data_IF_705939815014
#
_entry.id   IF_705939815014
#
_cell.length_a   1.000
_cell.length_b   1.000
_cell.length_c   1.000
_cell.angle_alpha   90.00
_cell.angle_beta   90.00
_cell.angle_gamma   90.00
#
_symmetry.space_group_name_H-M   'P 1'
#
loop_
_entity.id
_entity.type
_entity.pdbx_description
1 polymer ?
#
# COMPACT_ATOMS: atom_id res chain seq x y z
N UNK A 1 27.13 -7.09 -53.70
CA UNK A 1 26.25 -6.62 -52.44
C UNK A 1 27.01 -6.79 -51.23
N UNK A 2 27.80 -6.31 -50.23
CA UNK A 2 27.48 -6.50 -49.02
C UNK A 2 26.48 -7.10 -48.59
N UNK A 3 26.11 -7.80 -47.75
CA UNK A 3 24.94 -7.94 -47.30
C UNK A 3 24.96 -7.84 -45.51
N UNK A 4 24.21 -6.77 -45.54
CA UNK A 4 24.39 -6.38 -43.97
C UNK A 4 24.05 -7.01 -43.15
N UNK A 5 24.64 -7.69 -42.37
CA UNK A 5 24.04 -8.97 -41.30
C UNK A 5 23.86 -8.02 -39.90
N UNK A 6 23.15 -8.81 -39.09
CA UNK A 6 22.96 -7.81 -37.51
C UNK A 6 24.34 -8.21 -36.63
N UNK A 7 24.87 -9.67 -36.68
CA UNK A 7 26.00 -10.13 -35.65
C UNK A 7 27.30 -8.95 -36.17
N UNK A 8 27.20 -8.29 -37.82
CA UNK A 8 28.31 -7.41 -37.87
C UNK A 8 28.57 -6.16 -37.27
N UNK A 9 26.68 -5.16 -37.11
CA UNK A 9 26.43 -4.06 -37.23
C UNK A 9 26.26 -4.09 -36.00
N UNK A 10 25.78 -4.80 -35.05
CA UNK A 10 25.56 -4.59 -33.43
C UNK A 10 26.57 -4.14 -32.83
N UNK A 11 27.43 -4.74 -32.36
CA UNK A 11 28.89 -4.73 -32.12
C UNK A 11 29.46 -2.95 -32.05
N UNK A 12 29.02 -2.25 -33.35
CA UNK A 12 29.25 -0.88 -33.50
C UNK A 12 28.32 0.27 -32.51
N UNK A 13 27.35 -0.56 -32.57
CA UNK A 13 26.09 0.33 -31.91
C UNK A 13 25.85 -0.02 -30.13
N UNK A 14 25.92 -1.07 -30.02
CA UNK A 14 25.88 -1.35 -28.49
C UNK A 14 26.52 -0.34 -27.42
N UNK A 15 27.49 -0.47 -27.63
CA UNK A 15 28.69 0.55 -26.85
C UNK A 15 27.64 1.95 -26.94
N UNK A 16 27.41 3.05 -27.75
CA UNK A 16 26.05 3.67 -27.74
C UNK A 16 25.07 3.64 -27.24
N UNK A 17 24.46 2.23 -27.17
CA UNK A 17 23.64 2.08 -26.37
C UNK A 17 23.23 2.10 -25.11
N UNK A 18 24.41 1.27 -24.51
CA UNK A 18 25.60 1.53 -23.19
C UNK A 18 25.85 2.45 -22.34
N UNK A 19 26.13 3.35 -23.51
CA UNK A 19 26.34 4.97 -22.74
C UNK A 19 25.25 5.53 -22.56
N UNK A 20 24.10 5.71 -23.35
CA UNK A 20 22.71 6.04 -23.15
C UNK A 20 22.11 5.35 -22.04
N UNK A 21 21.79 4.54 -21.50
CA UNK A 21 21.86 3.66 -20.69
C UNK A 21 21.83 3.87 -19.11
N UNK A 22 23.72 4.28 -19.26
CA UNK A 22 24.47 4.53 -17.84
C UNK A 22 24.34 6.37 -17.68
N UNK A 23 24.05 7.10 -18.63
CA UNK A 23 24.10 8.54 -18.60
C UNK A 23 25.20 9.37 -18.83
N UNK A 24 26.15 8.43 -19.87
CA UNK A 24 27.27 8.76 -20.19
C UNK A 24 26.98 9.39 -21.49
N UNK A 25 28.02 10.61 -21.98
CA UNK A 25 27.89 11.58 -23.00
C UNK A 25 27.91 10.82 -24.32
N UNK A 26 27.36 11.13 -24.89
CA UNK A 26 27.11 10.80 -26.16
C UNK A 26 27.45 11.58 -27.29
N UNK A 27 28.30 11.70 -28.25
CA UNK A 27 28.51 12.67 -29.41
C UNK A 27 27.69 12.54 -30.16
N UNK A 28 27.48 13.58 -31.04
CA UNK A 28 26.75 14.02 -32.50
C UNK A 28 26.74 12.73 -33.08
N UNK A 29 28.07 12.59 -33.55
CA UNK A 29 28.60 11.68 -34.62
C UNK A 29 28.32 10.38 -33.89
N UNK A 30 28.18 9.62 -32.74
CA UNK A 30 27.52 8.65 -32.10
C UNK A 30 26.24 8.12 -32.74
N UNK A 31 25.58 9.48 -32.15
CA UNK A 31 23.99 9.73 -32.47
C UNK A 31 24.05 9.12 -34.08
N UNK A 32 24.33 9.79 -34.82
CA UNK A 32 23.95 10.06 -36.29
C UNK A 32 24.31 8.84 -36.54
N UNK A 33 25.41 7.69 -35.82
CA UNK A 33 25.70 6.44 -36.16
C UNK A 33 24.97 5.82 -36.34
N UNK A 34 23.99 5.59 -34.82
CA UNK A 34 23.21 4.40 -34.37
C UNK A 34 22.21 4.98 -34.94
N UNK A 35 21.79 5.82 -35.57
CA UNK A 35 20.34 6.02 -36.14
C UNK A 35 20.68 5.66 -38.08
N UNK A 36 21.76 6.10 -38.08
CA UNK A 36 21.81 5.64 -39.34
C UNK A 36 22.03 3.71 -39.60
N UNK A 37 22.59 3.59 -38.75
CA UNK A 37 22.87 2.03 -38.64
C UNK A 37 21.55 1.18 -38.38
N UNK A 38 21.38 1.76 -37.52
CA UNK A 38 19.74 1.12 -37.10
C UNK A 38 18.65 0.94 -38.50
N UNK A 39 18.78 2.20 -39.38
CA UNK A 39 18.00 2.18 -40.58
C UNK A 39 18.21 1.27 -41.65
N UNK A 40 19.82 1.27 -41.68
CA UNK A 40 20.24 0.13 -42.79
C UNK A 40 19.77 -1.39 -42.15
N UNK A 41 20.43 -1.29 -40.80
CA UNK A 41 19.84 -3.06 -40.12
C UNK A 41 17.97 -3.24 -40.99
N UNK A 42 17.10 -2.04 -40.77
CA UNK A 42 15.96 -2.19 -40.79
C UNK A 42 15.65 -2.42 -42.33
N UNK A 43 16.30 -1.49 -43.15
CA UNK A 43 16.12 -1.76 -44.37
C UNK A 43 16.43 -2.78 -45.15
N UNK A 44 17.54 -3.60 -45.00
CA UNK A 44 18.25 -4.60 -45.20
C UNK A 44 18.70 -5.98 -45.00
N UNK A 45 17.66 -6.11 -43.69
CA UNK A 45 17.62 -7.24 -42.88
C UNK A 45 16.36 -7.72 -42.54
N UNK A 46 15.62 -8.78 -43.16
CA UNK A 46 14.17 -8.95 -42.91
C UNK A 46 14.19 -9.24 -41.38
N UNK A 47 15.38 -9.94 -40.64
CA UNK A 47 15.48 -10.59 -39.66
C UNK A 47 16.20 -9.48 -38.60
N UNK A 48 16.50 -8.58 -39.16
CA UNK A 48 17.14 -6.85 -38.08
C UNK A 48 16.52 -6.89 -36.67
N UNK A 49 15.52 -6.48 -37.47
CA UNK A 49 14.26 -6.02 -36.82
C UNK A 49 13.84 -6.20 -35.09
N UNK A 50 13.74 -7.61 -35.26
CA UNK A 50 13.64 -8.90 -34.47
C UNK A 50 14.70 -8.91 -33.56
N UNK A 51 16.15 -9.00 -33.98
CA UNK A 51 17.09 -9.45 -33.21
C UNK A 51 17.67 -8.19 -32.52
N UNK A 52 17.56 -7.33 -33.63
CA UNK A 52 17.57 -5.51 -32.27
C UNK A 52 16.56 -5.38 -31.13
N UNK A 53 15.58 -5.73 -31.53
CA UNK A 53 14.93 -5.30 -30.62
C UNK A 53 14.89 -6.97 -29.22
N UNK A 54 15.29 -7.85 -29.54
CA UNK A 54 15.55 -8.77 -28.17
C UNK A 54 16.89 -8.41 -28.22
N UNK A 55 18.14 -7.70 -28.95
CA UNK A 55 19.53 -7.64 -28.23
C UNK A 55 19.04 -6.38 -27.51
N UNK A 56 18.06 -5.08 -27.08
CA UNK A 56 17.88 -4.15 -27.12
C UNK A 56 16.98 -4.84 -25.60
N UNK A 57 16.20 -5.59 -25.37
CA UNK A 57 15.52 -6.51 -24.33
C UNK A 57 16.31 -6.92 -23.44
N UNK A 58 17.42 -7.10 -23.82
CA UNK A 58 18.89 -8.14 -23.03
C UNK A 58 19.63 -6.84 -22.66
N UNK A 59 20.23 -5.98 -23.19
CA UNK A 59 21.05 -4.79 -22.22
C UNK A 59 20.04 -3.59 -21.17
N UNK A 60 18.88 -3.63 -21.72
CA UNK A 60 18.04 -3.27 -20.92
C UNK A 60 17.71 -3.97 -19.96
N UNK A 61 17.46 -5.51 -19.99
CA UNK A 61 17.30 -6.14 -18.38
C UNK A 61 18.65 -6.40 -17.77
N UNK A 62 19.93 -6.31 -18.37
CA UNK A 62 21.39 -6.36 -17.87
C UNK A 62 21.24 -4.92 -16.52
N UNK A 63 21.03 -3.73 -17.50
CA UNK A 63 20.74 -2.45 -16.92
C UNK A 63 19.81 -2.09 -15.47
N UNK A 64 18.68 -2.95 -15.93
CA UNK A 64 17.72 -3.22 -14.94
C UNK A 64 17.70 -3.88 -13.33
N UNK A 65 18.67 -5.34 -13.94
CA UNK A 65 19.37 -6.05 -12.53
C UNK A 65 20.54 -5.56 -11.57
N UNK A 66 21.34 -4.61 -12.57
CA UNK A 66 22.10 -3.74 -12.01
C UNK A 66 21.79 -2.62 -11.22
N UNK A 67 20.76 -1.86 -11.71
CA UNK A 67 20.24 -0.98 -10.99
C UNK A 67 19.32 -1.58 -9.83
N UNK A 68 18.91 -2.62 -9.90
CA UNK A 68 18.37 -3.42 -8.98
C UNK A 68 19.04 -3.75 -7.64
N UNK A 69 20.00 -4.65 -7.77
CA UNK A 69 21.35 -4.53 -7.14
C UNK A 69 21.43 -3.78 -6.45
N UNK A 70 22.33 -2.73 -6.74
CA UNK A 70 22.32 -1.32 -6.44
C UNK A 70 20.99 -0.42 -5.36
N UNK A 71 19.82 -0.93 -5.72
CA UNK A 71 18.98 -0.25 -4.20
C UNK A 71 18.93 -1.32 -3.81
N UNK A 72 19.18 -2.83 -3.87
CA UNK A 72 19.40 -4.00 -2.57
C UNK A 72 20.19 -3.87 -1.83
N UNK A 73 21.34 -3.01 -1.96
CA UNK A 73 22.69 -3.03 -0.93
C UNK A 73 22.23 -2.34 0.04
N UNK A 74 21.19 -1.60 0.15
CA UNK A 74 20.67 -1.00 1.08
C UNK A 74 19.95 -1.58 2.33
N UNK A 75 20.50 -2.00 3.65
CA UNK A 75 19.53 -2.17 4.64
C UNK A 75 17.98 -1.62 5.28
N UNK A 76 18.68 0.02 5.07
CA UNK A 76 17.15 0.67 5.71
C UNK A 76 16.55 1.30 4.66
N UNK A 77 15.07 1.22 5.02
CA UNK A 77 13.89 1.65 4.47
C UNK A 77 14.63 3.17 3.56
N UNK A 78 15.33 4.22 4.18
CA UNK A 78 15.34 5.47 3.68
C UNK A 78 15.94 5.46 2.49
N UNK A 79 17.39 4.84 2.63
CA UNK A 79 18.76 5.21 1.87
C UNK A 79 18.14 4.03 0.59
N UNK A 80 17.27 3.09 0.92
CA UNK A 80 16.60 2.12 0.08
C UNK A 80 15.82 3.11 -0.99
N UNK A 81 14.89 3.66 -0.43
CA UNK A 81 14.32 4.96 -1.38
C UNK A 81 14.75 5.55 -2.08
N UNK A 82 15.58 6.11 -1.22
CA UNK A 82 16.64 7.58 -2.18
C UNK A 82 17.04 6.89 -3.15
N UNK A 83 17.97 5.29 -3.21
CA UNK A 83 18.78 4.62 -3.88
C UNK A 83 17.74 4.34 -5.05
N UNK A 84 16.55 3.77 -4.84
CA UNK A 84 15.23 3.72 -5.87
C UNK A 84 15.23 5.11 -6.58
N UNK A 85 14.76 6.12 -6.14
CA UNK A 85 14.55 7.78 -6.89
C UNK A 85 15.49 7.69 -7.96
N UNK A 86 17.11 7.77 -7.26
CA UNK A 86 17.86 7.85 -8.05
C UNK A 86 17.93 7.30 -8.98
N UNK A 87 18.01 5.85 -9.02
CA UNK A 87 17.97 4.53 -10.23
C UNK A 87 16.92 5.20 -11.16
N UNK A 88 15.92 5.37 -10.56
CA UNK A 88 14.70 5.61 -11.53
C UNK A 88 14.87 6.57 -12.21
N UNK A 89 15.07 7.65 -11.78
CA UNK A 89 15.59 8.68 -12.37
C UNK A 89 16.26 9.17 -13.50
N UNK A 90 17.33 7.88 -13.20
CA UNK A 90 18.01 7.81 -14.17
C UNK A 90 17.52 7.10 -15.44
N UNK A 91 16.71 6.20 -15.48
CA UNK A 91 16.15 5.03 -15.81
C UNK A 91 15.09 5.92 -16.92
N UNK A 92 14.18 6.98 -16.20
CA UNK A 92 13.41 7.46 -17.02
C UNK A 92 14.04 8.69 -17.95
N UNK A 93 14.86 8.98 -17.37
CA UNK A 93 15.29 10.24 -18.20
C UNK A 93 16.01 9.66 -19.71
N UNK A 94 16.61 8.56 -19.70
CA UNK A 94 17.05 8.19 -20.34
C UNK A 94 16.19 7.09 -21.63
N UNK A 95 15.15 6.59 -20.82
CA UNK A 95 13.92 6.63 -21.98
C UNK A 95 13.00 7.43 -22.56
N UNK A 96 13.53 8.54 -22.22
CA UNK A 96 12.94 9.45 -23.47
C UNK A 96 14.20 9.73 -24.45
N UNK A 97 14.97 9.38 -24.79
CA UNK A 97 15.95 9.36 -25.66
C UNK A 97 16.40 8.25 -26.28
N UNK A 98 16.09 6.59 -25.45
CA UNK A 98 16.87 5.35 -25.66
C UNK A 98 16.32 4.86 -26.92
N UNK A 99 14.57 5.14 -26.78
CA UNK A 99 14.11 4.55 -28.10
C UNK A 99 14.11 5.53 -29.27
N UNK A 100 14.46 6.64 -29.43
CA UNK A 100 13.89 7.55 -30.73
C UNK A 100 14.79 7.04 -32.15
N UNK A 101 15.85 6.42 -31.90
CA UNK A 101 16.98 5.38 -32.53
C UNK A 101 16.15 4.67 -33.59
N UNK A 102 15.30 3.74 -32.57
CA UNK A 102 14.69 2.60 -32.60
C UNK A 102 12.81 2.42 -33.25
N UNK A 103 12.79 3.97 -32.96
CA UNK A 103 11.16 4.16 -33.38
C UNK A 103 10.64 3.75 -34.77
N UNK A 104 11.73 3.42 -35.96
CA UNK A 104 11.24 3.11 -37.43
C UNK A 104 11.36 1.59 -37.06
N UNK A 105 11.74 1.07 -36.28
CA UNK A 105 11.36 -0.56 -36.15
C UNK A 105 9.87 -0.86 -35.96
N UNK A 106 9.14 0.17 -35.37
CA UNK A 106 7.55 -0.23 -35.11
C UNK A 106 6.63 -0.26 -36.15
N UNK A 107 7.24 0.74 -37.04
CA UNK A 107 6.56 1.08 -38.62
C UNK A 107 6.83 -0.09 -39.26
N UNK A 108 7.40 -0.86 -39.33
CA UNK A 108 8.02 -2.06 -40.24
C UNK A 108 6.98 -3.07 -39.63
N UNK A 109 6.09 -3.61 -39.16
CA UNK A 109 5.02 -4.64 -38.91
C UNK A 109 4.14 -4.48 -39.39
N UNK A 110 3.41 -3.48 -39.57
CA UNK A 110 2.25 -3.28 -40.33
C UNK A 110 2.45 -2.46 -41.40
N UNK A 111 2.20 -3.43 -42.78
CA UNK A 111 2.57 -2.88 -44.35
C UNK A 111 1.37 -1.69 -44.37
N UNK A 112 1.38 -0.97 -45.12
CA UNK A 112 0.14 0.38 -45.79
C UNK A 112 0.05 1.28 -45.59
N UNK A 113 0.61 2.46 -46.41
CA UNK A 113 0.34 3.79 -46.53
C UNK A 113 -0.82 4.22 -45.79
N UNK A 114 -0.35 5.82 -45.32
CA UNK A 114 -1.38 6.80 -45.27
C UNK A 114 -3.03 6.64 -45.19
N UNK A 115 -3.35 7.00 -43.86
CA UNK A 115 -4.36 8.10 -43.90
C UNK A 115 -4.82 8.02 -42.45
N UNK A 116 -5.06 9.83 -41.89
CA UNK A 116 -5.80 9.30 -40.78
C UNK A 116 -7.24 8.78 -40.48
N UNK A 117 -7.49 8.16 -39.32
CA UNK A 117 -8.67 8.24 -38.36
C UNK A 117 -8.37 7.44 -36.72
N UNK A 118 -9.15 7.84 -36.15
CA UNK A 118 -9.48 7.64 -34.80
C UNK A 118 -10.62 6.82 -35.02
N UNK A 119 -10.58 4.75 -34.15
CA UNK A 119 -11.71 4.36 -33.79
C UNK A 119 -11.29 3.74 -32.31
N UNK A 120 -11.91 4.09 -31.56
CA UNK A 120 -12.22 3.53 -30.40
C UNK A 120 -12.46 1.68 -29.99
N UNK A 121 -11.75 0.72 -29.38
CA UNK A 121 -12.32 -0.63 -28.78
C UNK A 121 -11.89 -0.72 -27.58
N UNK A 122 -12.63 -0.61 -26.69
CA UNK A 122 -13.98 -1.23 -25.90
C UNK A 122 -12.93 -2.65 -25.47
N UNK A 123 -14.03 -2.69 -24.09
CA UNK A 123 -13.40 -3.53 -22.91
C UNK A 123 -14.43 -4.91 -23.02
N UNK A 124 -13.34 -6.16 -22.31
CA UNK A 124 -13.90 -7.21 -21.92
C UNK A 124 -15.04 -8.48 -22.15
N UNK A 125 -14.99 -9.38 -21.60
CA UNK A 125 -14.00 -10.18 -20.41
C UNK A 125 -13.85 -11.49 -20.44
N UNK A 126 -13.69 -12.25 -19.13
CA UNK A 126 -12.76 -13.64 -18.94
C UNK A 126 -14.16 -14.52 -18.59
N UNK A 127 -13.29 -16.14 -18.16
CA UNK A 127 -12.48 -16.14 -18.24
C UNK A 127 -12.36 -18.07 -18.72
N UNK A 128 -11.79 -19.40 -18.57
CA UNK A 128 -12.06 -20.90 -17.90
C UNK A 128 -10.64 -21.16 -17.84
N UNK A 129 -10.19 -21.33 -16.75
CA UNK A 129 -9.24 -22.62 -15.65
C UNK A 129 -8.86 -24.20 -16.22
N UNK A 130 -7.74 -24.07 -15.84
CA UNK A 130 -7.05 -25.22 -15.32
C UNK A 130 -5.63 -25.93 -15.37
N UNK A 131 -4.99 -26.02 -14.15
CA UNK A 131 -4.14 -27.09 -13.45
C UNK A 131 -2.83 -27.08 -13.68
N UNK A 132 -1.96 -26.90 -12.94
CA UNK A 132 -1.17 -27.53 -12.15
C UNK A 132 0.20 -27.30 -12.48
N UNK A 133 1.28 -26.58 -11.53
CA UNK A 133 2.58 -27.18 -11.49
C UNK A 133 3.87 -26.96 -12.39
N UNK A 134 4.50 -25.68 -11.79
CA UNK A 134 6.09 -25.84 -11.20
C UNK A 134 7.17 -25.98 -12.33
N UNK A 135 7.23 -24.63 -13.19
CA UNK A 135 8.43 -24.57 -13.57
C UNK A 135 8.72 -22.63 -13.42
N UNK A 136 9.78 -22.88 -12.28
CA UNK A 136 11.08 -22.04 -11.92
C UNK A 136 11.83 -21.85 -13.94
N UNK A 137 12.25 -20.29 -13.84
CA UNK A 137 13.22 -20.04 -14.62
C UNK A 137 11.90 -19.81 -15.94
N UNK A 138 13.01 -18.39 -16.36
CA UNK A 138 12.55 -17.22 -17.66
C UNK A 138 11.79 -17.67 -18.25
N UNK A 139 10.73 -16.68 -18.98
CA UNK A 139 9.94 -15.89 -19.82
C UNK A 139 9.07 -15.13 -19.41
N UNK A 140 8.87 -14.08 -19.04
CA UNK A 140 8.39 -12.92 -19.73
C UNK A 140 9.10 -12.15 -20.37
N UNK A 141 9.14 -12.31 -21.87
CA UNK A 141 9.48 -11.31 -22.86
C UNK A 141 9.26 -10.01 -22.78
N UNK A 142 10.24 -9.52 -22.57
CA UNK A 142 9.94 -7.97 -22.46
C UNK A 142 9.55 -7.25 -23.88
N UNK A 143 7.89 -7.17 -23.94
CA UNK A 143 7.67 -6.08 -24.68
C UNK A 143 7.56 -4.79 -24.70
N UNK A 144 8.54 -4.57 -25.73
CA UNK A 144 8.85 -3.61 -25.48
C UNK A 144 8.48 -2.76 -26.88
N UNK A 145 6.70 -2.32 -27.28
CA UNK A 145 6.48 -1.95 -27.52
C UNK A 145 6.59 -0.43 -27.95
N UNK A 146 7.46 0.75 -28.59
CA UNK A 146 7.67 2.17 -28.21
C UNK A 146 6.14 2.59 -27.36
N UNK A 147 5.06 2.40 -27.40
CA UNK A 147 4.11 3.03 -26.81
C UNK A 147 4.69 3.54 -25.41
N UNK A 148 4.14 4.52 -25.35
CA UNK A 148 4.34 5.16 -23.70
C UNK A 148 3.96 4.56 -22.58
N UNK A 149 2.81 3.54 -22.98
CA UNK A 149 2.13 2.98 -22.01
C UNK A 149 3.04 1.65 -21.75
N UNK A 150 3.88 0.82 -22.79
CA UNK A 150 4.85 -0.34 -22.64
C UNK A 150 6.07 0.12 -21.74
N UNK A 151 6.49 1.21 -22.42
CA UNK A 151 7.84 1.99 -21.49
C UNK A 151 7.23 2.05 -19.42
N UNK A 152 6.20 1.97 -19.31
CA UNK A 152 5.42 1.59 -17.83
C UNK A 152 5.52 0.66 -17.30
N UNK A 153 5.02 -0.38 -18.37
CA UNK A 153 4.89 -1.77 -17.60
C UNK A 153 6.31 -2.44 -17.71
N UNK A 154 7.10 -1.74 -18.14
CA UNK A 154 8.65 -2.81 -17.81
C UNK A 154 9.08 -1.81 -16.27
N UNK A 155 9.26 -0.57 -16.34
CA UNK A 155 9.31 0.04 -14.53
C UNK A 155 8.43 -1.06 -13.29
N UNK A 156 6.86 -0.84 -13.90
CA UNK A 156 5.91 -1.44 -12.39
C UNK A 156 7.05 -2.81 -12.42
N UNK A 157 7.16 -3.85 -13.09
CA UNK A 157 7.42 -4.68 -13.49
C UNK A 157 8.55 -5.40 -12.47
N UNK A 158 9.64 -4.18 -12.88
CA UNK A 158 10.90 -4.60 -12.28
C UNK A 158 11.37 -3.81 -11.65
N UNK A 159 11.08 -2.93 -10.85
CA UNK A 159 11.44 -1.83 -10.12
C UNK A 159 10.41 -1.48 -9.32
N UNK A 160 9.42 -1.01 -9.57
CA UNK A 160 8.12 -0.60 -8.43
C UNK A 160 8.44 -2.57 -7.59
N UNK A 161 7.77 -3.82 -8.01
CA UNK A 161 7.86 -4.65 -7.39
C UNK A 161 8.62 -5.18 -6.74
N UNK A 162 10.00 -5.09 -7.77
CA UNK A 162 11.47 -5.00 -6.59
C UNK A 162 11.15 -4.31 -5.46
N UNK A 163 11.13 -3.45 -5.51
CA UNK A 163 10.99 -2.14 -4.36
C UNK A 163 9.86 -2.42 -2.98
N UNK A 164 8.53 -2.83 -3.71
CA UNK A 164 7.67 -3.16 -2.73
C UNK A 164 7.72 -4.66 -2.00
N UNK A 165 8.06 -5.20 -2.83
CA UNK A 165 8.59 -7.05 -2.16
C UNK A 165 9.82 -6.65 -1.51
N UNK A 166 10.86 -6.15 -1.40
CA UNK A 166 12.06 -5.55 -0.35
C UNK A 166 11.47 -4.99 0.80
N UNK A 167 11.10 -4.21 0.49
CA UNK A 167 10.29 -3.33 1.69
C UNK A 167 9.23 -4.17 2.78
N UNK A 168 8.47 -5.12 1.53
CA UNK A 168 7.47 -6.16 2.26
C UNK A 168 8.21 -7.33 3.01
N UNK A 169 9.26 -7.61 2.70
CA UNK A 169 10.05 -8.76 3.42
C UNK A 169 10.70 -8.03 4.49
N UNK A 170 11.39 -6.69 3.94
CA UNK A 170 11.87 -6.11 5.33
C UNK A 170 10.95 -6.19 6.84
N UNK A 171 10.11 -5.21 6.66
CA UNK A 171 9.15 -5.41 7.88
C UNK A 171 8.59 -6.68 8.04
N UNK A 172 8.01 -7.48 7.01
CA UNK A 172 7.75 -8.86 7.77
C UNK A 172 8.46 -9.64 8.45
N UNK A 173 10.19 -9.59 8.23
CA UNK A 173 10.97 -9.99 8.95
C UNK A 173 11.40 -9.38 10.31
N UNK A 174 11.21 -8.39 10.63
CA UNK A 174 11.20 -7.07 11.63
C UNK A 174 10.46 -7.32 12.85
N UNK A 175 9.02 -7.39 11.92
CA UNK A 175 8.12 -7.13 13.05
C UNK A 175 7.85 -8.61 13.54
N UNK A 176 7.93 -9.97 13.04
CA UNK A 176 7.78 -10.94 13.91
C UNK A 176 9.27 -10.82 15.20
N UNK A 177 10.26 -10.64 14.87
CA UNK A 177 11.55 -10.72 15.60
C UNK A 177 10.78 -9.44 17.11
N UNK A 178 10.33 -8.37 16.62
CA UNK A 178 10.50 -7.48 17.02
C UNK A 178 9.36 -7.72 18.36
N UNK A 179 8.43 -8.47 17.90
CA UNK A 179 7.38 -8.73 19.13
C UNK A 179 7.11 -9.89 19.65
N UNK A 180 8.10 -10.72 19.27
CA UNK A 180 8.70 -12.06 20.16
C UNK A 180 9.34 -11.34 21.11
N UNK A 181 9.95 -10.45 20.53
CA UNK A 181 11.28 -9.80 21.75
C UNK A 181 10.85 -8.81 22.67
N UNK A 182 9.83 -7.89 22.33
CA UNK A 182 9.50 -7.12 22.75
C UNK A 182 8.05 -6.90 23.41
N UNK A 183 6.87 -8.10 23.13
CA UNK A 183 5.95 -8.03 23.71
C UNK A 183 4.87 -6.97 23.03
N UNK A 184 3.47 -7.68 22.80
CA UNK A 184 2.12 -6.46 22.32
C UNK A 184 2.20 -5.27 22.14
N UNK A 185 2.30 -4.81 23.68
CA UNK A 185 2.36 -3.21 24.22
C UNK A 185 3.72 -2.57 23.64
N UNK A 186 4.62 -2.98 23.26
CA UNK A 186 5.84 -1.80 22.69
C UNK A 186 5.90 -2.33 21.04
N UNK A 187 4.92 -3.45 20.36
CA UNK A 187 4.96 -3.59 19.22
C UNK A 187 4.09 -2.51 18.47
N UNK A 188 2.63 -2.75 19.64
CA UNK A 188 1.77 -1.41 18.86
C UNK A 188 2.23 0.34 18.84
N UNK A 189 3.06 0.26 19.48
CA UNK A 189 3.99 1.74 19.59
C UNK A 189 4.62 1.95 18.29
N UNK A 190 5.50 0.77 18.25
CA UNK A 190 6.56 0.22 17.29
C UNK A 190 5.71 0.49 16.09
N UNK A 191 4.44 -0.16 15.31
CA UNK A 191 3.59 0.24 14.09
C UNK A 191 3.49 1.39 14.27
N UNK A 192 2.66 2.19 14.80
CA UNK A 192 2.19 3.02 14.80
C UNK A 192 3.27 3.93 14.28
N UNK A 193 4.14 4.45 15.08
CA UNK A 193 5.48 5.02 14.91
C UNK A 193 5.58 4.86 13.35
N UNK A 194 6.34 3.59 12.81
CA UNK A 194 6.79 2.68 11.46
C UNK A 194 5.83 3.34 10.61
N UNK A 195 4.10 3.40 10.70
CA UNK A 195 3.32 3.61 9.95
C UNK A 195 3.34 5.52 9.69
N UNK A 196 3.73 6.21 10.54
CA UNK A 196 3.53 7.55 10.36
C UNK A 196 5.03 7.69 9.89
N UNK A 197 5.86 7.33 10.24
CA UNK A 197 7.32 7.20 9.51
C UNK A 197 7.49 7.38 7.97
N UNK A 198 6.43 5.87 6.98
CA UNK A 198 5.96 5.86 6.31
C UNK A 198 5.05 6.95 5.33
N UNK A 199 4.10 7.60 6.50
CA UNK A 199 3.34 8.45 5.92
C UNK A 199 3.90 9.89 5.50
N UNK A 200 5.02 10.25 6.43
CA UNK A 200 5.46 11.57 6.23
C UNK A 200 6.70 11.16 4.92
N UNK A 201 7.44 9.98 5.01
CA UNK A 201 8.34 9.52 4.18
C UNK A 201 7.75 9.85 2.91
N UNK A 202 6.08 9.39 2.28
CA UNK A 202 5.56 9.81 1.22
C UNK A 202 5.24 11.30 0.95
N UNK A 203 5.15 11.81 1.99
CA UNK A 203 4.86 13.36 1.98
C UNK A 203 5.99 14.03 1.46
N UNK A 204 6.67 13.86 2.24
CA UNK A 204 8.44 14.55 1.88
C UNK A 204 9.09 14.66 0.58
N UNK A 205 9.15 13.27 0.03
CA UNK A 205 9.08 13.40 -1.16
C UNK A 205 8.26 13.28 -2.08
N UNK A 206 7.32 13.74 -1.74
CA UNK A 206 6.52 14.23 -2.82
C UNK A 206 6.64 15.68 -3.20
N UNK A 207 6.76 16.34 -2.06
CA UNK A 207 7.63 17.96 -2.10
C UNK A 207 9.26 17.67 -2.96
N UNK A 208 9.88 16.97 -2.65
CA UNK A 208 11.09 17.11 -3.09
C UNK A 208 10.79 17.20 -4.97
N UNK A 209 10.01 16.13 -5.12
CA UNK A 209 9.75 15.81 -6.69
C UNK A 209 9.07 17.15 -6.61
N UNK A 210 8.26 17.94 -6.72
CA UNK A 210 7.45 19.29 -6.73
C UNK A 210 8.39 20.53 -6.39
N UNK A 211 9.39 20.28 -5.78
CA UNK A 211 10.21 21.23 -5.37
C UNK A 211 11.28 21.47 -6.77
N UNK A 212 11.92 19.85 -6.97
CA UNK A 212 12.73 19.88 -8.46
C UNK A 212 12.84 19.92 -9.53
N UNK A 213 10.90 19.83 -9.67
CA UNK A 213 10.17 20.25 -10.96
C UNK A 213 10.28 21.48 -11.10
N UNK A 214 10.04 22.43 -9.68
CA UNK A 214 10.48 23.83 -10.02
C UNK A 214 11.75 24.69 -10.26
N UNK A 215 12.54 23.87 -10.01
CA UNK A 215 14.04 24.31 -9.74
C UNK A 215 14.66 23.62 -11.25
N UNK A 216 13.57 22.93 -11.90
CA UNK A 216 14.60 22.31 -13.70
C UNK A 216 13.40 22.72 -14.65
N UNK A 217 12.19 24.02 -14.40
CA UNK A 217 11.74 24.79 -15.24
C UNK A 217 12.31 25.91 -15.47
N UNK A 218 13.22 26.34 -14.17
CA UNK A 218 14.03 28.07 -14.80
C UNK A 218 15.11 27.96 -15.54
N UNK A 219 15.44 28.59 -16.99
CA UNK A 219 16.04 28.14 -17.94
C UNK A 219 17.61 28.33 -17.63
N UNK A 220 18.29 27.72 -17.92
CA UNK A 220 20.34 27.56 -18.35
C UNK A 220 20.05 29.32 -19.29
N UNK A 221 20.03 30.29 -18.16
CA UNK A 221 20.16 31.79 -18.95
C UNK A 221 21.84 32.34 -19.71
N UNK A 222 21.66 31.16 -20.58
CA UNK A 222 23.64 31.09 -20.66
C UNK A 222 23.86 31.09 -21.81
N UNK A 223 23.00 30.54 -23.06
CA UNK A 223 22.88 30.26 -24.14
C UNK A 223 21.70 30.58 -25.32
N UNK A 224 21.30 31.74 -25.35
CA UNK A 224 20.53 32.22 -26.46
C UNK A 224 21.12 31.78 -27.88
N UNK A 225 20.81 30.51 -28.40
CA UNK A 225 21.16 30.18 -29.79
C UNK A 225 19.77 30.06 -30.61
N UNK A 226 19.46 30.95 -31.44
CA UNK A 226 18.26 31.16 -32.63
C UNK A 226 17.91 29.44 -33.04
N UNK A 227 16.95 29.08 -32.35
CA UNK A 227 15.95 27.77 -32.52
C UNK A 227 14.98 28.00 -32.05
N UNK A 228 13.69 28.30 -33.01
CA UNK A 228 12.71 28.45 -33.18
C UNK A 228 11.87 28.15 -31.54
N UNK A 229 11.49 29.27 -31.09
CA UNK A 229 10.20 29.31 -29.80
C UNK A 229 9.40 28.12 -29.95
N UNK A 230 8.85 28.11 -31.02
CA UNK A 230 8.35 26.09 -30.97
C UNK A 230 8.84 25.68 -30.38
N UNK A 231 9.91 25.22 -30.87
CA UNK A 231 10.97 23.51 -30.04
C UNK A 231 11.17 24.12 -28.52
N UNK A 232 11.22 25.18 -28.09
CA UNK A 232 11.67 25.62 -26.67
C UNK A 232 10.60 25.77 -26.28
N UNK A 233 9.19 25.94 -26.82
CA UNK A 233 7.99 25.75 -25.85
C UNK A 233 7.33 24.35 -26.10
N UNK A 234 7.90 23.56 -26.68
CA UNK A 234 7.57 22.12 -27.01
C UNK A 234 8.28 21.20 -25.83
N UNK A 235 9.43 21.71 -25.63
CA UNK A 235 10.54 20.95 -24.74
C UNK A 235 9.96 21.62 -23.11
N UNK A 236 9.45 22.44 -22.75
CA UNK A 236 8.78 22.94 -21.39
C UNK A 236 7.52 22.52 -21.01
N UNK A 237 7.08 22.73 -21.87
CA UNK A 237 5.72 21.80 -21.99
C UNK A 237 5.89 20.40 -21.71
N UNK A 238 6.74 19.66 -22.27
CA UNK A 238 6.99 17.82 -22.40
C UNK A 238 7.91 17.67 -21.11
N UNK A 239 8.91 18.89 -20.61
CA UNK A 239 9.02 18.60 -19.33
C UNK A 239 8.36 19.00 -18.30
N UNK A 240 7.14 19.82 -18.32
CA UNK A 240 6.24 19.95 -17.07
C UNK A 240 5.66 18.38 -17.17
N UNK A 241 5.04 18.13 -18.31
CA UNK A 241 4.04 16.93 -18.35
C UNK A 241 5.09 15.56 -18.30
N UNK A 242 6.37 15.23 -17.85
CA UNK A 242 6.89 14.17 -17.57
C UNK A 242 7.06 14.74 -16.00
N UNK A 243 7.05 15.99 -15.35
CA UNK A 243 7.18 16.26 -13.97
C UNK A 243 5.68 15.78 -13.46
N UNK A 244 4.72 16.13 -13.97
CA UNK A 244 3.30 15.72 -13.52
C UNK A 244 3.28 14.40 -13.30
N UNK A 245 3.56 13.56 -14.46
CA UNK A 245 3.67 12.33 -14.23
C UNK A 245 4.36 11.18 -13.10
N UNK A 246 6.01 11.76 -13.44
CA UNK A 246 6.46 10.81 -12.45
C UNK A 246 5.69 10.85 -10.64
N UNK A 247 5.60 12.94 -9.93
CA UNK A 247 5.13 13.04 -9.26
C UNK A 247 3.79 12.01 -9.04
N UNK A 248 2.94 11.78 -9.90
CA UNK A 248 1.71 11.32 -10.06
C UNK A 248 1.89 10.08 -9.55
N UNK A 249 3.05 9.19 -10.13
CA UNK A 249 2.95 7.45 -10.29
C UNK A 249 3.95 7.50 -8.61
N UNK A 250 4.56 8.75 -8.31
CA UNK A 250 5.18 8.20 -7.10
C UNK A 250 3.75 7.86 -5.60
N UNK A 251 2.85 8.96 -5.93
CA UNK A 251 1.30 9.33 -4.78
C UNK A 251 1.08 7.94 -5.28
N UNK A 252 1.24 6.68 -6.47
CA UNK A 252 0.41 5.68 -6.59
C UNK A 252 1.48 4.60 -5.27
N UNK A 253 2.87 4.79 -6.47
CA UNK A 253 3.00 3.51 -5.27
C UNK A 253 3.13 3.92 -4.04
N UNK A 254 3.37 4.68 -3.10
CA UNK A 254 3.31 5.26 -1.93
C UNK A 254 1.79 4.73 -1.37
N UNK A 255 1.10 4.68 -2.02
CA UNK A 255 -0.09 4.15 -1.77
C UNK A 255 -0.68 2.86 -1.24
N UNK A 256 0.09 2.16 -2.57
CA UNK A 256 0.19 1.29 -2.47
C UNK A 256 1.11 0.38 -1.85
N UNK A 257 2.39 1.48 -1.13
CA UNK A 257 3.20 1.12 -0.28
C UNK A 257 2.68 0.82 1.20
N UNK A 258 1.65 1.69 1.70
CA UNK A 258 1.09 2.09 2.91
C UNK A 258 0.07 1.18 3.17
N UNK A 259 -0.64 0.52 2.05
CA UNK A 259 -1.58 -0.34 2.45
C UNK A 259 -1.10 -1.71 2.77
N UNK A 260 0.52 -2.18 1.89
CA UNK A 260 0.99 -3.10 2.24
C UNK A 260 1.80 -2.79 3.63
N UNK A 261 2.02 -2.05 4.06
CA UNK A 261 2.58 -1.96 5.27
C UNK A 261 1.45 -1.99 6.51
N UNK A 262 0.54 -1.72 5.85
CA UNK A 262 -0.81 -1.91 7.43
C UNK A 262 -0.95 -3.59 7.04
N UNK A 263 -1.01 -4.26 5.99
CA UNK A 263 -1.46 -5.56 5.83
C UNK A 263 -0.04 -6.38 6.93
N UNK A 264 1.11 -6.01 6.53
CA UNK A 264 2.54 -6.67 7.35
C UNK A 264 2.12 -6.60 8.42
N UNK A 265 2.36 -4.98 8.82
CA UNK A 265 2.73 -4.91 10.43
C UNK A 265 1.49 -5.30 11.28
N UNK A 266 0.23 -4.51 10.66
CA UNK A 266 -1.22 -4.50 11.15
C UNK A 266 -1.89 -5.99 11.26
N UNK A 267 -2.53 -6.29 10.26
CA UNK A 267 -3.47 -7.10 9.53
C UNK A 267 -2.86 -8.47 10.11
N UNK A 268 -1.62 -8.63 9.40
CA UNK A 268 -0.53 -10.17 10.11
C UNK A 268 -0.35 -10.51 11.94
N UNK A 269 -0.65 -9.89 12.81
CA UNK A 269 -0.81 -9.32 14.02
C UNK A 269 -1.76 -9.19 14.68
N UNK A 270 -2.94 -9.19 14.21
CA UNK A 270 -4.62 -8.61 14.73
C UNK A 270 -5.35 -9.11 15.85
N UNK A 271 -4.77 -10.35 15.98
CA UNK A 271 -5.86 -11.13 16.91
C UNK A 271 -4.48 -11.02 18.27
N UNK A 272 -3.19 -11.11 18.09
CA UNK A 272 -2.52 -10.77 19.36
C UNK A 272 -2.64 -9.32 19.67
N UNK A 273 -2.92 -8.08 18.97
CA UNK A 273 -2.91 -7.23 19.45
C UNK A 273 -4.34 -6.68 19.79
N UNK A 274 -5.69 -7.32 19.73
CA UNK A 274 -6.71 -7.60 20.02
C UNK A 274 -7.14 -8.29 21.39
N UNK A 275 -6.11 -9.24 21.72
CA UNK A 275 -5.94 -10.02 22.52
C UNK A 275 -6.21 -9.14 23.93
N UNK A 276 -5.37 -7.87 23.88
CA UNK A 276 -5.28 -7.27 24.91
C UNK A 276 -6.13 -6.15 25.00
N UNK A 277 -7.22 -6.37 24.46
CA UNK A 277 -8.33 -5.01 24.38
C UNK A 277 -9.48 -5.53 25.51
N UNK A 278 -9.69 -6.66 26.01
CA UNK A 278 -10.36 -6.94 27.34
C UNK A 278 -9.87 -6.28 28.22
N UNK A 279 -8.56 -6.52 28.21
CA UNK A 279 -8.00 -6.24 29.69
C UNK A 279 -7.73 -4.54 29.44
N UNK A 280 -7.45 -4.02 28.00
CA UNK A 280 -7.10 -3.05 28.63
C UNK A 280 -8.55 -1.98 28.71
N UNK A 281 -10.34 -2.42 28.66
CA UNK A 281 -10.91 -1.79 28.73
C UNK A 281 -11.54 -2.11 30.29
N UNK A 282 -11.01 -3.18 30.69
CA UNK A 282 -11.40 -3.60 32.14
C UNK A 282 -10.77 -2.49 33.11
N UNK A 283 -9.05 -2.65 32.99
CA UNK A 283 -8.42 -1.45 33.53
C UNK A 283 -8.35 0.33 33.39
N UNK A 284 -9.43 -0.07 32.76
CA UNK A 284 -9.85 1.92 31.73
C UNK A 284 -8.85 2.30 31.17
N UNK A 285 -7.75 2.22 30.71
CA UNK A 285 -6.33 2.28 29.42
C UNK A 285 -6.75 3.27 28.97
N UNK A 286 -7.00 4.34 29.31
CA UNK A 286 -7.26 5.43 27.47
C UNK A 286 -6.37 5.48 26.83
N UNK A 287 -5.20 5.60 27.32
CA UNK A 287 -3.89 5.87 25.98
C UNK A 287 -3.83 4.94 25.04
N UNK A 288 -3.73 3.56 25.93
CA UNK A 288 -3.62 2.12 24.94
C UNK A 288 -4.60 2.17 24.25
N UNK A 289 -5.22 2.18 24.63
CA UNK A 289 -7.28 1.97 23.61
C UNK A 289 -7.02 2.67 22.64
N UNK A 290 -6.52 4.06 23.03
CA UNK A 290 -6.93 5.19 22.26
C UNK A 290 -5.56 5.06 20.49
N UNK A 291 -4.35 4.23 21.27
CA UNK A 291 -3.48 3.84 20.02
C UNK A 291 -4.28 2.78 19.42
N UNK A 292 -4.46 1.27 20.64
CA UNK A 292 -5.10 0.18 19.46
C UNK A 292 -6.40 0.97 18.61
N UNK A 293 -7.40 1.84 18.83
CA UNK A 293 -8.12 2.19 18.33
C UNK A 293 -7.80 2.94 16.55
N UNK A 294 -6.47 3.92 16.94
CA UNK A 294 -6.18 4.96 15.52
C UNK A 294 -5.52 3.52 14.86
N UNK A 295 -5.18 2.73 15.34
CA UNK A 295 -4.48 1.28 14.36
C UNK A 295 -5.58 0.08 13.94
N UNK A 296 -6.55 -0.19 14.83
CA UNK A 296 -7.40 -0.91 13.89
C UNK A 296 -8.81 -0.50 12.68
N UNK A 297 -8.97 0.93 13.39
CA UNK A 297 -9.72 1.89 12.34
C UNK A 297 -9.01 1.84 10.74
N UNK A 298 -7.46 1.12 11.01
CA UNK A 298 -6.91 0.80 9.59
C UNK A 298 -7.20 -0.28 9.24
N UNK A 299 -7.78 -0.88 9.82
CA UNK A 299 -8.00 -2.91 9.28
C UNK A 299 -9.39 -2.80 9.54
N UNK A 300 -10.10 -3.70 7.85
CA UNK A 300 -11.36 -3.77 7.76
C UNK A 300 -12.05 -4.82 8.69
N UNK A 301 -11.36 -5.15 9.93
CA UNK A 301 -12.37 -5.74 10.76
C UNK A 301 -12.54 -5.69 11.92
N UNK A 302 -10.94 -5.02 12.74
CA UNK A 302 -10.45 -4.79 14.03
C UNK A 302 -11.28 -4.08 14.89
N UNK A 303 -12.15 -2.82 13.66
CA UNK A 303 -12.93 -2.05 15.28
C UNK A 303 -14.06 -2.88 15.36
N UNK A 304 -14.86 -3.86 14.64
CA UNK A 304 -16.06 -4.78 15.01
C UNK A 304 -15.63 -5.45 16.10
N UNK A 305 -14.54 -6.01 16.31
CA UNK A 305 -14.03 -6.77 17.86
C UNK A 305 -13.82 -5.89 18.52
N UNK A 306 -13.59 -4.37 18.85
CA UNK A 306 -13.03 -4.25 20.03
C UNK A 306 -14.35 -3.46 20.14
N UNK A 307 -15.38 -3.39 19.32
CA UNK A 307 -17.12 -3.03 19.68
C UNK A 307 -17.49 -3.90 20.35
N UNK A 308 -17.65 -5.18 19.74
CA UNK A 308 -18.23 -6.50 20.24
C UNK A 308 -17.24 -6.69 21.77
N UNK A 309 -15.67 -6.32 21.97
CA UNK A 309 -15.45 -6.26 23.44
C UNK A 309 -15.82 -5.38 24.65
N UNK A 310 -16.20 -4.17 24.00
CA UNK A 310 -16.72 -2.97 24.98
C UNK A 310 -18.49 -3.63 25.43
N UNK A 311 -19.06 -4.08 24.01
CA UNK A 311 -20.39 -4.04 24.50
C UNK A 311 -20.52 -5.37 26.19
N UNK A 312 -19.40 -6.49 25.72
CA UNK A 312 -19.44 -8.11 26.48
C UNK A 312 -18.85 -7.11 27.79
N UNK A 313 -18.13 -6.63 27.97
CA UNK A 313 -17.17 -6.22 28.80
C UNK A 313 -18.69 -5.07 29.62
N UNK A 314 -19.04 -4.03 29.27
CA UNK A 314 -20.54 -3.50 29.77
C UNK A 314 -21.56 -4.32 30.23
N UNK A 315 -21.97 -5.38 29.52
CA UNK A 315 -23.24 -6.73 29.80
C UNK A 315 -22.25 -7.60 31.12
N UNK A 316 -21.25 -7.85 31.20
CA UNK A 316 -20.45 -8.62 32.29
C UNK A 316 -20.40 -7.68 33.68
N UNK A 317 -19.78 -6.53 33.28
CA UNK A 317 -19.49 -5.87 34.33
C UNK A 317 -21.36 -5.11 35.18
N UNK A 318 -22.26 -4.76 34.48
CA UNK A 318 -23.55 -4.78 34.51
C UNK A 318 -24.12 -5.67 35.26
N UNK A 319 -24.02 -6.49 34.73
CA UNK A 319 -24.65 -7.87 35.71
C UNK A 319 -24.26 -8.10 36.89
N UNK A 320 -22.81 -8.11 36.82
CA UNK A 320 -21.97 -8.21 38.34
C UNK A 320 -22.59 -7.16 39.51
N UNK A 321 -22.92 -5.98 38.79
CA UNK A 321 -23.11 -5.08 39.95
C UNK A 321 -24.50 -4.89 40.34
N UNK A 322 -25.37 -5.39 39.41
CA UNK A 322 -26.88 -5.95 39.44
C UNK A 322 -26.92 -6.78 40.43
N UNK A 323 -26.30 -7.98 40.37
CA UNK A 323 -26.50 -9.25 41.46
C UNK A 323 -25.91 -8.50 43.11
N UNK A 324 -24.89 -7.80 42.98
CA UNK A 324 -24.14 -7.49 44.13
C UNK A 324 -25.44 -6.45 45.00
N UNK A 325 -25.96 -6.19 44.23
CA UNK A 325 -27.23 -5.31 44.65
C UNK A 325 -28.42 -5.19 45.13
N UNK A 326 -28.88 -6.85 44.25
CA UNK A 326 -29.71 -7.70 43.94
C UNK A 326 -30.88 -7.34 45.64
N UNK A 327 -30.08 -7.77 46.82
CA UNK A 327 -30.56 -7.78 48.08
C UNK A 327 -30.79 -6.61 48.53
N UNK A 328 -30.55 -5.32 48.12
CA UNK A 328 -30.86 -3.96 48.25
C UNK A 328 -31.97 -3.11 47.63
N UNK A 329 -32.08 -3.83 46.48
CA UNK A 329 -33.01 -2.98 45.38
C UNK A 329 -34.68 -3.10 45.76
N UNK A 330 -35.09 -3.84 46.89
CA UNK A 330 -36.55 -3.66 47.45
C UNK A 330 -36.60 -2.32 48.32
N UNK A 331 -35.69 -2.44 49.03
CA UNK A 331 -35.66 -1.22 50.10
C UNK A 331 -34.95 -0.05 49.93
N UNK A 332 -33.69 -0.10 48.81
CA UNK A 332 -33.23 1.12 48.36
C UNK A 332 -33.23 1.08 46.48
N UNK A 333 -34.17 1.49 46.17
CA UNK A 333 -34.28 1.46 44.70
C UNK A 333 -32.69 2.67 43.95
N UNK A 334 -32.65 4.00 44.81
CA UNK A 334 -31.84 4.99 44.87
C UNK A 334 -30.55 4.71 44.89
N UNK A 335 -29.97 4.17 45.51
CA UNK A 335 -28.68 3.18 45.59
C UNK A 335 -28.37 2.26 44.52
N UNK A 336 -29.40 1.34 44.21
CA UNK A 336 -29.63 1.09 42.37
C UNK A 336 -29.55 1.74 41.41
N UNK A 337 -30.07 2.74 41.31
CA UNK A 337 -30.00 3.76 40.06
C UNK A 337 -28.78 4.72 39.79
N UNK A 338 -28.16 5.22 41.36
CA UNK A 338 -26.97 5.52 41.47
C UNK A 338 -25.84 4.69 40.78
N UNK A 339 -25.48 3.39 41.23
CA UNK A 339 -24.97 2.70 40.67
C UNK A 339 -24.59 2.46 39.44
N UNK A 340 -26.04 2.56 38.45
CA UNK A 340 -25.71 2.48 36.93
C UNK A 340 -25.75 3.88 36.42
N UNK A 341 -25.91 4.85 37.09
CA UNK A 341 -25.53 6.16 36.50
C UNK A 341 -24.09 6.12 36.71
N UNK A 342 -23.40 5.43 37.57
CA UNK A 342 -21.90 5.48 37.95
C UNK A 342 -21.12 4.85 36.81
N UNK A 343 -21.69 3.84 36.41
CA UNK A 343 -21.42 2.96 35.22
C UNK A 343 -21.40 3.53 34.05
N UNK A 344 -22.43 4.17 33.54
CA UNK A 344 -22.81 5.16 32.49
C UNK A 344 -21.70 6.07 32.37
N UNK A 345 -21.30 6.93 33.54
CA UNK A 345 -20.20 7.80 33.10
C UNK A 345 -18.93 7.26 33.33
N UNK A 346 -18.79 6.53 33.89
CA UNK A 346 -17.48 5.61 33.91
C UNK A 346 -17.34 5.44 32.27
N UNK A 347 -18.20 4.38 31.66
CA UNK A 347 -18.17 3.99 30.11
C UNK A 347 -18.22 5.30 29.23
N UNK A 348 -18.79 6.03 29.27
CA UNK A 348 -18.88 7.11 28.60
C UNK A 348 -17.67 8.45 28.90
N UNK A 349 -17.07 8.46 29.86
CA UNK A 349 -15.46 8.94 30.22
C UNK A 349 -14.47 8.20 29.13
N UNK A 350 -14.66 6.73 29.45
CA UNK A 350 -14.08 5.51 28.45
C UNK A 350 -14.09 5.87 27.23
N UNK A 351 -15.29 6.10 26.80
CA UNK A 351 -15.33 6.00 25.00
C UNK A 351 -14.98 7.79 24.56
N UNK A 352 -15.05 8.44 25.31
CA UNK A 352 -14.76 9.74 25.05
C UNK A 352 -13.27 9.42 25.02
N UNK A 353 -12.89 9.35 25.85
CA UNK A 353 -11.43 9.70 26.18
C UNK A 353 -10.53 8.57 24.90
N UNK A 354 -10.85 6.95 25.00
CA UNK A 354 -10.22 6.11 23.72
C UNK A 354 -10.97 6.47 22.49
N UNK A 355 -12.00 6.58 22.40
CA UNK A 355 -12.17 6.14 20.89
C UNK A 355 -13.06 7.53 20.57
N UNK A 356 -12.85 8.85 20.64
CA UNK A 356 -12.93 10.33 20.86
C UNK A 356 -14.55 10.58 19.93
N UNK A 357 -15.52 9.84 20.95
CA UNK A 357 -16.95 9.79 20.92
C UNK A 357 -17.17 9.07 19.10
N UNK A 358 -16.34 8.37 18.95
CA UNK A 358 -16.90 7.32 17.45
C UNK A 358 -18.36 7.24 17.41
N UNK A 359 -18.80 7.36 16.46
CA UNK A 359 -20.73 7.10 16.70
C UNK A 359 -20.80 5.76 16.80
N UNK A 360 -19.86 4.65 16.30
CA UNK A 360 -20.19 3.37 16.67
C UNK A 360 -20.31 2.80 18.02
N UNK A 361 -18.98 3.41 18.71
CA UNK A 361 -18.47 2.96 20.19
C UNK A 361 -19.64 3.84 21.24
N UNK A 362 -20.58 5.15 21.08
CA UNK A 362 -21.46 4.73 21.51
C UNK A 362 -22.43 4.43 21.15
N UNK A 363 -23.03 4.03 20.05
CA UNK A 363 -24.12 2.88 20.09
C UNK A 363 -23.80 2.12 20.34
N UNK A 364 -22.88 1.26 20.18
CA UNK A 364 -22.23 0.21 21.20
C UNK A 364 -22.73 0.02 22.94
N UNK A 365 -22.02 0.75 22.80
CA UNK A 365 -22.41 1.41 24.20
C UNK A 365 -23.88 1.62 24.74
N UNK A 366 -24.81 2.29 24.24
CA UNK A 366 -26.04 2.41 24.65
C UNK A 366 -26.64 1.27 24.25
N UNK A 367 -26.59 0.85 22.90
CA UNK A 367 -27.12 -0.57 23.07
C UNK A 367 -26.75 -1.74 24.43
N UNK A 368 -25.56 -1.59 24.56
CA UNK A 368 -24.90 -2.57 25.66
C UNK A 368 -25.94 -2.62 26.98
N UNK A 369 -26.03 -0.74 27.00
CA UNK A 369 -26.53 -0.35 29.07
C UNK A 369 -27.71 -0.87 28.50
N UNK A 370 -28.55 -0.68 27.48
CA UNK A 370 -30.27 -1.02 27.32
C UNK A 370 -30.21 -2.44 27.15
N UNK A 371 -29.67 -2.96 27.20
CA UNK A 371 -29.28 -4.88 27.06
C UNK A 371 -29.39 -4.88 28.70
N UNK A 372 -28.37 -4.25 29.48
CA UNK A 372 -28.12 -4.26 31.04
C UNK A 372 -29.55 -3.80 31.88
N UNK A 373 -30.06 -2.75 31.69
CA UNK A 373 -31.07 -2.16 32.38
C UNK A 373 -32.48 -3.44 31.96
N UNK A 374 -32.62 -3.47 30.74
CA UNK A 374 -34.11 -4.77 30.13
C UNK A 374 -33.64 -5.90 30.90
N UNK A 375 -32.43 -6.48 31.28
CA UNK A 375 -32.34 -7.92 31.62
C UNK A 375 -33.34 -7.87 33.55
N UNK A 376 -34.16 -8.21 33.33
CA UNK A 376 -35.15 -8.27 34.76
C UNK A 376 -34.90 -9.85 35.27
N UNK A 377 -34.11 -10.58 35.20
CA UNK A 377 -33.66 -11.40 35.55
C UNK A 377 -33.50 -11.36 36.90
N UNK A 378 -32.88 -10.06 37.83
CA UNK A 378 -32.39 -9.77 38.76
C UNK A 378 -33.50 -9.69 39.38
N UNK A 379 -34.53 -9.43 38.68
CA UNK A 379 -35.86 -8.95 40.13
C UNK A 379 -36.30 -10.07 40.12
N UNK A 380 -36.55 -10.89 39.89
CA UNK A 380 -37.31 -12.67 40.27
C UNK A 380 -36.86 -13.26 41.46
N UNK A 381 -37.02 -12.50 42.51
CA UNK A 381 -36.99 -12.74 43.77
C UNK A 381 -37.93 -13.81 44.33
N UNK A 382 -37.48 -15.13 44.60
CA UNK A 382 -39.17 -16.13 44.84
C UNK A 382 -39.49 -15.53 45.96
N UNK A 383 -41.13 -15.21 45.26
CA UNK A 383 -42.21 -15.27 46.40
C UNK A 383 -42.45 -16.03 47.15
N UNK A 384 -41.68 -17.16 48.31
CA UNK A 384 -42.00 -18.45 49.29
C UNK A 384 -43.44 -17.76 49.32
N UNK A 385 -44.16 -18.74 48.75
CA UNK A 385 -45.81 -19.37 49.06
C UNK A 385 -45.36 -19.96 50.14
N UNK A 386 -45.51 -19.62 51.87
CA UNK A 386 -45.33 -20.82 53.04
C UNK A 386 -46.80 -19.77 54.22
N UNK A 387 -47.66 -20.31 53.41
CA UNK A 387 -48.96 -19.93 54.07
C UNK A 387 -50.10 -21.39 53.92
N UNK A 388 -49.99 -22.67 53.98
CA UNK A 388 -50.30 -23.78 54.00
C UNK A 388 -50.14 -23.63 55.86
N UNK A 389 -51.07 -23.46 56.65
CA UNK A 389 -51.39 -23.86 57.91
C UNK A 389 -52.92 -25.24 57.64
N UNK A 390 -52.52 -26.11 58.39
CA UNK A 390 -53.71 -27.49 59.03
C UNK A 390 -53.54 -26.85 60.79
N UNK A 391 -54.55 -26.22 61.32
CA UNK A 391 -55.47 -26.54 62.36
C UNK A 391 -55.76 -27.47 62.63
N UNK A 392 -55.40 -28.33 63.68
CA UNK A 392 -55.92 -29.23 65.09
C UNK A 392 -56.99 -30.34 63.75
N UNK A 393 -57.35 -31.88 64.39
CA UNK A 393 -57.83 -32.42 65.29
C UNK A 393 -57.72 -33.88 65.71
N UNK A 394 -57.09 -34.02 66.62
CA UNK A 394 -57.14 -35.62 67.68
C UNK A 394 -58.11 -35.97 66.84
N UNK A 395 -58.15 -37.29 66.92
CA UNK A 395 -58.86 -38.92 67.27
C UNK A 395 -58.38 -40.02 66.87
N UNK A 396 -57.40 -40.88 67.27
CA UNK A 396 -57.80 -42.20 67.84
C UNK A 396 -58.92 -42.96 67.95
N UNK A 397 -59.44 -44.13 67.75
CA UNK A 397 -59.01 -45.17 67.68
C UNK A 397 -59.42 -46.44 67.26
N UNK A 398 -58.76 -47.32 66.92
CA UNK A 398 -58.87 -48.93 66.63
C UNK A 398 -58.72 -49.37 65.34
#
# INVERSE_FOLDING_TARGET
>A
AKTIVFEDEWPKIRPVVLKLLNQETVTKQEWQDLFWTVHNLNSWSDKAPVSIQKALEMEIGDFIDSARQRILIHEDSQSLLRAYINEWQKFYDQSLYLFEPFRMIDGSSSGGHSSSSSVYRRSSPLPSRSGVLAKKSHEESISLSCDSNDRLSIYRQYFEKSYLESTENYYRSRASIFLHENGVQAYTRYVDQKLIEEEERGRQNGHLMNNKTAKNVNPLSGMAMSVKENVFKKTINFKQETAINVSQKYRKCQKILMEKCVEILLCAFQDQILAECSILIRNLEIDRLRLMFRLMNRTPTGIDVMLKRLEDHIREQGLVDMLQNAGCIVSDPEKYVEQLLSMFSKFSRLVKGAFYDDPRFLTSRDKAFQDVVNDTSIFRLEINNSCSTPSHSTKSPI
#
